data_IF_943976283016
#
_entry.id   IF_943976283016
#
_cell.length_a   1.000
_cell.length_b   1.000
_cell.length_c   1.000
_cell.angle_alpha   90.00
_cell.angle_beta   90.00
_cell.angle_gamma   90.00
#
_symmetry.space_group_name_H-M   'P 1'
#
loop_
_entity.id
_entity.type
_entity.pdbx_description
1 polymer ?
#
# COMPACT_ATOMS: atom_id res chain seq x y z
N UNK A 1 -9.20 -4.02 8.20
CA UNK A 1 -8.26 -3.56 8.15
C UNK A 1 -8.47 -2.55 9.78
N UNK A 2 -7.73 -2.12 10.36
CA UNK A 2 -7.71 -1.22 11.45
C UNK A 2 -6.85 -0.11 11.44
N UNK A 3 -6.86 0.76 11.44
CA UNK A 3 -5.52 1.62 12.12
C UNK A 3 -5.23 1.51 13.30
N UNK A 4 -4.24 1.50 12.81
CA UNK A 4 -2.80 1.28 14.43
C UNK A 4 -2.08 2.50 14.75
N UNK A 5 -1.54 3.05 13.48
CA UNK A 5 -0.90 3.93 13.90
C UNK A 5 -1.14 5.48 12.74
N UNK A 6 -1.07 7.15 12.97
CA UNK A 6 -0.95 7.89 12.03
C UNK A 6 -0.13 8.71 12.51
N UNK A 7 0.87 9.21 12.04
CA UNK A 7 1.95 10.46 11.94
C UNK A 7 2.59 8.90 12.48
N UNK A 8 3.31 8.70 12.07
CA UNK A 8 4.13 7.38 13.23
C UNK A 8 5.80 7.68 12.68
N UNK A 9 6.25 8.43 13.69
CA UNK A 9 7.57 8.77 13.35
C UNK A 9 8.71 7.54 13.77
N UNK A 10 9.36 7.11 12.63
CA UNK A 10 10.65 6.29 12.86
C UNK A 10 12.13 7.15 12.79
N UNK A 11 11.50 8.31 13.69
CA UNK A 11 13.45 9.46 13.22
C UNK A 11 13.96 8.83 14.90
N UNK A 12 12.79 7.92 15.52
CA UNK A 12 13.55 7.27 17.08
C UNK A 12 13.59 5.85 17.07
N UNK A 13 12.90 5.52 15.79
CA UNK A 13 13.60 3.67 16.31
C UNK A 13 14.80 3.72 15.34
N UNK A 14 15.92 3.99 16.11
CA UNK A 14 17.16 4.02 15.58
C UNK A 14 17.63 2.86 15.59
N UNK A 15 17.11 1.66 15.66
CA UNK A 15 17.57 0.84 15.50
C UNK A 15 16.60 -0.20 14.08
N UNK A 16 16.05 0.09 14.09
CA UNK A 16 15.46 -0.68 12.58
C UNK A 16 16.14 -0.30 11.43
N UNK A 17 16.39 -1.64 11.02
CA UNK A 17 17.51 -2.01 9.62
C UNK A 17 16.58 -1.54 8.38
N UNK A 18 15.26 -1.20 8.41
CA UNK A 18 14.64 -0.93 7.19
C UNK A 18 15.04 0.53 6.89
N UNK A 19 15.66 1.49 7.97
CA UNK A 19 15.89 2.90 7.65
C UNK A 19 17.30 2.96 7.78
N UNK A 20 18.07 2.08 8.47
CA UNK A 20 19.47 2.21 8.28
C UNK A 20 20.41 1.52 7.22
N UNK A 21 20.41 2.44 6.09
CA UNK A 21 21.13 1.94 4.89
C UNK A 21 22.59 2.26 4.66
N UNK A 22 23.35 1.18 4.81
CA UNK A 22 24.96 1.01 4.50
C UNK A 22 25.29 1.74 3.08
N UNK A 23 26.49 2.72 3.39
CA UNK A 23 26.65 3.43 2.53
C UNK A 23 28.20 2.94 2.00
N UNK A 24 28.92 2.31 1.39
CA UNK A 24 30.39 2.31 1.14
C UNK A 24 31.20 1.21 2.32
N UNK A 25 31.94 1.28 3.15
CA UNK A 25 32.81 0.96 3.55
C UNK A 25 32.06 0.86 4.96
N UNK A 26 32.33 2.15 5.56
CA UNK A 26 32.09 2.56 6.29
C UNK A 26 31.06 3.86 6.56
N UNK A 27 30.13 4.00 6.00
CA UNK A 27 29.30 5.11 5.92
C UNK A 27 28.05 4.16 6.39
N UNK A 28 27.20 5.15 7.18
CA UNK A 28 25.74 4.86 7.24
C UNK A 28 24.84 5.67 6.79
N UNK A 29 23.61 5.40 6.37
CA UNK A 29 22.51 6.71 6.38
C UNK A 29 21.33 6.23 6.68
N UNK A 30 21.36 7.14 7.76
CA UNK A 30 19.34 7.05 8.43
C UNK A 30 18.57 7.29 8.02
N UNK A 31 17.74 6.89 7.47
CA UNK A 31 16.35 7.35 6.73
C UNK A 31 15.49 7.58 7.95
N UNK A 32 15.54 9.01 7.98
CA UNK A 32 14.02 9.72 8.98
C UNK A 32 12.66 10.13 7.87
N UNK A 33 11.49 10.19 8.70
CA UNK A 33 10.72 10.18 8.24
C UNK A 33 9.01 9.66 8.76
N UNK A 34 8.32 10.34 8.53
CA UNK A 34 6.65 10.33 9.00
C UNK A 34 6.08 9.17 8.30
N UNK A 35 5.19 8.10 8.59
CA UNK A 35 4.22 7.58 7.81
C UNK A 35 2.77 8.52 8.08
N UNK A 36 2.23 8.39 7.07
CA UNK A 36 0.59 9.21 7.84
C UNK A 36 0.02 8.38 8.31
N UNK A 37 -0.41 7.03 7.89
CA UNK A 37 -1.00 6.16 8.40
C UNK A 37 -0.79 4.70 8.14
N UNK A 38 -0.51 3.84 9.05
CA UNK A 38 -0.57 2.26 9.29
C UNK A 38 -1.64 1.55 9.65
N UNK A 39 -2.08 0.67 8.48
CA UNK A 39 -2.88 -0.12 9.08
C UNK A 39 -2.75 -1.81 8.96
N UNK A 40 -3.60 -2.26 9.80
CA UNK A 40 -3.62 -4.02 10.51
C UNK A 40 -4.43 -4.78 10.28
N UNK A 41 -4.49 -6.00 9.36
CA UNK A 41 -5.32 -6.30 9.68
C UNK A 41 -4.90 -8.29 10.77
N UNK A 42 -4.82 -8.41 11.67
CA UNK A 42 -4.60 -9.33 12.65
C UNK A 42 -5.47 -10.62 12.73
N UNK A 43 -5.51 -11.98 12.02
CA UNK A 43 -6.02 -13.21 11.49
C UNK A 43 -5.59 -14.16 12.72
N UNK A 44 -5.39 -15.02 13.16
CA UNK A 44 -4.72 -16.29 13.36
C UNK A 44 -3.77 -16.71 13.22
N UNK A 45 -3.52 -16.22 11.90
CA UNK A 45 -2.53 -17.02 10.91
C UNK A 45 -1.12 -15.63 10.66
N UNK A 46 -1.86 -14.76 10.36
CA UNK A 46 -0.37 -13.82 10.11
C UNK A 46 -1.12 -12.63 10.27
N UNK A 47 -0.63 -11.52 10.47
CA UNK A 47 -0.63 -9.92 10.55
C UNK A 47 -0.48 -9.39 9.52
N UNK A 48 -1.35 -8.41 8.54
CA UNK A 48 -1.14 -8.00 7.48
C UNK A 48 -1.03 -6.47 7.54
N UNK A 49 -0.11 -6.14 7.00
CA UNK A 49 0.40 -4.33 7.03
C UNK A 49 0.11 -3.95 5.69
N UNK A 50 -0.56 -2.60 5.61
CA UNK A 50 -0.99 -1.52 5.08
C UNK A 50 -1.04 -0.53 4.98
N UNK A 51 -0.01 0.31 3.78
CA UNK A 51 0.13 1.84 4.25
C UNK A 51 -0.65 2.91 4.06
N UNK A 52 -0.98 3.62 4.21
CA UNK A 52 -1.73 4.77 3.47
C UNK A 52 -0.95 6.26 3.09
N UNK A 53 -0.35 6.57 2.45
CA UNK A 53 0.34 8.35 2.12
C UNK A 53 -0.63 8.92 1.76
N UNK A 54 -0.99 10.34 2.30
CA UNK A 54 -2.39 11.28 1.89
C UNK A 54 -1.20 12.26 1.30
N UNK A 55 -1.85 12.49 -0.27
CA UNK A 55 -1.93 13.35 -0.91
C UNK A 55 -2.64 14.21 -1.61
N UNK A 56 -2.51 15.65 -1.73
CA UNK A 56 -2.81 17.08 -1.95
C UNK A 56 -2.88 16.76 -3.48
N UNK A 57 -1.75 16.64 -4.14
CA UNK A 57 -1.86 16.48 -5.58
C UNK A 57 -1.88 15.72 -6.93
N UNK A 58 -1.79 15.18 -8.14
CA UNK A 58 -1.76 14.35 -8.63
C UNK A 58 -0.77 13.00 -8.95
N UNK A 59 -0.35 12.94 -7.63
CA UNK A 59 0.95 12.08 -7.41
C UNK A 59 0.37 10.66 -7.74
N UNK A 60 0.83 9.98 -9.06
CA UNK A 60 0.63 8.61 -9.07
C UNK A 60 1.22 7.26 -8.69
N UNK A 61 1.06 6.58 -8.31
CA UNK A 61 1.99 4.81 -8.43
C UNK A 61 2.45 4.88 -9.72
N UNK A 62 3.95 4.89 -9.63
CA UNK A 62 4.94 4.73 -11.49
C UNK A 62 6.01 3.56 -11.01
N UNK A 63 5.57 2.50 -11.28
CA UNK A 63 6.92 1.45 -11.37
C UNK A 63 8.45 1.69 -11.88
N UNK A 64 7.82 2.42 -13.06
CA UNK A 64 8.60 2.42 -13.40
C UNK A 64 9.60 3.81 -12.77
N UNK A 65 8.91 4.63 -12.32
CA UNK A 65 9.51 5.80 -11.27
C UNK A 65 10.15 5.20 -9.97
N UNK A 66 9.77 3.76 -9.51
CA UNK A 66 10.32 3.33 -8.21
C UNK A 66 11.83 2.89 -8.40
N UNK A 67 11.93 1.90 -10.02
CA UNK A 67 12.66 1.73 -10.38
C UNK A 67 13.79 2.21 -10.97
N UNK A 68 13.68 3.52 -10.93
CA UNK A 68 14.77 4.79 -10.80
C UNK A 68 14.84 4.90 -10.02
N UNK A 69 14.41 4.68 -8.86
CA UNK A 69 14.60 5.62 -7.44
C UNK A 69 14.22 6.37 -7.24
N UNK A 70 13.25 7.02 -7.73
CA UNK A 70 12.36 8.03 -7.57
C UNK A 70 11.19 8.32 -6.53
N UNK A 71 10.47 7.16 -6.09
CA UNK A 71 9.22 6.68 -5.53
C UNK A 71 9.43 5.74 -4.49
N UNK A 72 10.72 6.25 -3.57
CA UNK A 72 11.24 4.68 -2.77
C UNK A 72 9.96 5.20 -1.46
N UNK A 73 9.52 6.42 -1.22
CA UNK A 73 8.97 6.63 -0.03
C UNK A 73 7.83 5.60 0.96
N UNK A 74 6.95 4.80 -0.29
CA UNK A 74 6.29 3.94 0.02
C UNK A 74 6.41 3.18 0.60
N UNK A 75 7.43 2.60 -0.37
CA UNK A 75 8.59 0.91 -0.02
C UNK A 75 9.13 0.84 1.10
N UNK A 76 9.81 1.92 1.15
CA UNK A 76 10.69 2.50 2.74
C UNK A 76 9.19 2.48 4.08
N UNK A 77 8.66 3.36 3.89
CA UNK A 77 7.70 3.11 5.05
C UNK A 77 7.31 1.57 5.38
N UNK A 78 6.44 0.85 4.38
CA UNK A 78 6.24 -0.29 4.72
C UNK A 78 7.53 -1.19 4.96
N UNK A 79 8.43 -1.08 4.92
CA UNK A 79 9.81 -2.07 5.44
C UNK A 79 9.99 -1.67 6.67
N UNK A 80 9.74 -0.34 7.12
CA UNK A 80 9.54 0.07 8.34
C UNK A 80 8.84 -0.36 9.08
N UNK A 81 7.08 -0.26 9.21
CA UNK A 81 6.03 -0.77 9.33
C UNK A 81 6.07 -2.45 9.57
N UNK A 82 6.91 -3.05 8.83
CA UNK A 82 6.81 -4.43 8.53
C UNK A 82 7.79 -4.75 9.45
N UNK A 83 8.78 -4.03 9.56
CA UNK A 83 9.48 -4.46 11.06
C UNK A 83 8.89 -4.13 12.34
N UNK A 84 8.36 -2.85 12.36
CA UNK A 84 7.84 -2.52 13.71
C UNK A 84 7.29 -3.67 14.35
N UNK A 85 5.90 -4.27 13.13
CA UNK A 85 4.98 -5.00 13.91
C UNK A 85 5.33 -6.10 13.58
N UNK A 86 6.76 -6.63 13.30
CA UNK A 86 7.91 -8.15 13.37
C UNK A 86 8.20 -8.05 14.89
N UNK A 87 8.55 -7.42 15.17
CA UNK A 87 8.95 -6.70 16.87
C UNK A 87 8.01 -6.90 17.88
N UNK A 88 6.53 -6.40 17.65
CA UNK A 88 5.25 -6.23 18.33
C UNK A 88 5.02 -8.17 18.39
N UNK A 89 4.99 -8.66 17.29
CA UNK A 89 4.11 -10.15 16.79
C UNK A 89 4.88 -11.07 17.03
N UNK A 90 5.92 -11.13 17.39
CA UNK A 90 6.91 -12.11 17.89
C UNK A 90 7.25 -13.18 16.18
N UNK A 91 6.49 -14.47 16.55
CA UNK A 91 7.11 -15.37 15.52
C UNK A 91 6.03 -15.32 14.16
N UNK A 92 4.97 -14.27 14.74
CA UNK A 92 3.74 -14.57 14.06
C UNK A 92 4.16 -13.58 12.13
N UNK A 93 3.71 -14.21 11.34
CA UNK A 93 3.89 -13.81 10.09
C UNK A 93 3.64 -12.59 9.84
N UNK A 94 4.46 -11.47 9.53
CA UNK A 94 3.84 -10.21 8.94
C UNK A 94 4.37 -9.83 7.37
N UNK A 95 2.96 -9.99 6.66
CA UNK A 95 2.70 -9.62 5.35
C UNK A 95 2.45 -8.77 5.09
N UNK A 96 3.26 -7.84 3.62
CA UNK A 96 2.84 -6.91 2.80
C UNK A 96 1.23 -7.21 2.52
N UNK A 97 0.03 -5.90 2.71
CA UNK A 97 -1.18 -6.09 2.00
C UNK A 97 -1.18 -5.17 1.08
N UNK A 98 -0.44 -4.04 1.15
CA UNK A 98 -0.86 -3.01 0.13
C UNK A 98 0.15 -1.82 0.92
N UNK A 99 0.20 -0.54 -0.61
CA UNK A 99 1.01 0.48 -0.47
C UNK A 99 0.06 1.42 -1.35
N UNK A 100 -0.45 2.68 -0.44
CA UNK A 100 -1.41 3.25 -1.26
C UNK A 100 -1.24 4.98 -1.26
N UNK A 101 -1.03 5.63 -2.06
CA UNK A 101 -1.57 7.15 -2.32
C UNK A 101 -3.10 7.04 -2.47
N UNK A 102 -3.49 7.81 -0.99
CA UNK A 102 -5.02 8.25 -0.96
C UNK A 102 -4.94 9.92 -1.56
N UNK A 103 -5.71 10.33 -2.42
CA UNK A 103 -5.82 11.38 -3.25
C UNK A 103 -7.16 12.35 -2.21
N UNK A 104 -6.21 13.30 -1.64
CA UNK A 104 -7.64 14.29 -0.71
C UNK A 104 -7.68 15.49 -1.72
N UNK A 105 -8.59 14.61 -3.22
CA UNK A 105 -9.05 15.71 -4.03
C UNK A 105 -10.78 15.14 -3.82
N UNK A 106 -11.42 16.79 -4.44
CA UNK A 106 -12.84 16.82 -4.59
C UNK A 106 -13.32 16.35 -5.94
N UNK A 107 -13.75 15.42 -6.54
CA UNK A 107 -12.96 15.12 -7.61
C UNK A 107 -14.59 15.33 -8.59
N UNK A 108 -14.65 16.26 -9.57
CA UNK A 108 -15.48 16.80 -10.14
C UNK A 108 -16.17 16.06 -11.36
N UNK A 109 -17.34 15.30 -10.95
CA UNK A 109 -17.70 14.80 -12.55
C UNK A 109 -18.79 15.73 -12.80
N UNK A 110 -18.42 15.30 -14.65
CA UNK A 110 -18.82 16.09 -15.22
C UNK A 110 -20.45 15.62 -15.44
N UNK A 111 -21.42 16.62 -15.69
CA UNK A 111 -23.10 15.88 -15.01
C UNK A 111 -23.58 15.90 -16.74
N UNK A 112 -23.09 14.08 -16.92
CA UNK A 112 -24.07 13.48 -17.99
C UNK A 112 -24.94 13.28 -17.43
N UNK A 113 -26.52 13.69 -18.00
CA UNK A 113 -27.91 13.20 -18.43
C UNK A 113 -28.66 11.51 -18.42
N UNK A 114 -27.13 11.41 -18.76
CA UNK A 114 -26.90 9.76 -19.29
C UNK A 114 -27.39 8.84 -17.43
N UNK A 115 -26.91 9.29 -16.76
CA UNK A 115 -26.33 8.76 -15.50
C UNK A 115 -27.50 8.56 -14.22
N UNK A 116 -28.07 7.66 -13.83
CA UNK A 116 -28.81 7.34 -13.01
C UNK A 116 -27.69 8.40 -11.22
N UNK A 117 -28.83 8.98 -10.24
CA UNK A 117 -27.34 8.86 -9.17
C UNK A 117 -26.74 7.86 -8.48
N UNK A 118 -27.49 6.97 -8.80
CA UNK A 118 -26.59 5.37 -8.09
C UNK A 118 -25.08 5.39 -8.90
N UNK A 119 -25.59 5.65 -10.60
CA UNK A 119 -24.54 5.30 -11.45
C UNK A 119 -22.97 6.62 -10.90
N UNK A 120 -23.48 7.77 -10.84
CA UNK A 120 -22.99 8.68 -10.40
C UNK A 120 -22.01 8.83 -9.32
N UNK A 121 -22.75 7.50 -8.03
CA UNK A 121 -22.04 7.57 -7.25
C UNK A 121 -21.06 6.67 -7.03
N UNK A 122 -21.38 5.73 -7.83
CA UNK A 122 -20.24 4.36 -8.43
C UNK A 122 -18.79 5.28 -8.67
N UNK A 123 -19.48 6.31 -9.91
CA UNK A 123 -18.15 6.69 -10.47
C UNK A 123 -17.79 7.65 -9.63
N UNK A 124 -18.22 8.23 -8.75
CA UNK A 124 -17.17 9.20 -7.40
C UNK A 124 -16.66 8.09 -6.55
N UNK A 125 -17.14 7.05 -6.04
CA UNK A 125 -16.49 6.17 -5.26
C UNK A 125 -15.07 5.54 -5.92
N UNK A 126 -15.34 5.45 -7.37
CA UNK A 126 -14.00 5.25 -8.20
C UNK A 126 -12.56 6.29 -8.39
N UNK A 127 -13.32 7.39 -8.21
CA UNK A 127 -12.09 8.46 -8.62
C UNK A 127 -11.90 8.54 -7.30
N UNK A 128 -12.49 8.26 -6.47
CA UNK A 128 -11.88 8.35 -4.73
C UNK A 128 -10.96 7.02 -4.67
N UNK A 129 -10.66 5.73 -5.28
CA UNK A 129 -10.01 5.17 -4.97
C UNK A 129 -8.59 4.92 -4.67
N UNK A 130 -8.12 4.61 -3.92
CA UNK A 130 -6.61 5.04 -3.81
C UNK A 130 -5.71 4.25 -4.62
N UNK A 131 -4.49 4.87 -5.26
CA UNK A 131 -3.78 4.19 -6.13
C UNK A 131 -2.66 4.00 -5.38
N UNK A 132 -2.47 2.80 -6.05
CA UNK A 132 -1.06 1.97 -5.62
C UNK A 132 -0.96 0.49 -6.31
N UNK A 133 0.14 -0.48 -5.50
CA UNK A 133 0.25 -1.89 -5.12
C UNK A 133 -0.61 -2.61 -4.09
N UNK A 134 -1.20 -3.78 -4.46
CA UNK A 134 -1.69 -4.96 -3.35
C UNK A 134 -1.02 -5.64 -3.66
N UNK A 135 -1.26 -7.01 -2.42
CA UNK A 135 -0.93 -8.50 -2.88
C UNK A 135 -2.41 -8.66 -3.29
N UNK A 136 -2.22 -9.90 -4.13
CA UNK A 136 -3.14 -10.43 -5.31
C UNK A 136 -3.58 -12.08 -4.29
N UNK A 137 -3.19 -11.91 -3.18
CA UNK A 137 -3.57 -12.76 -2.77
C UNK A 137 -4.68 -12.54 -2.01
N UNK A 138 -5.76 -13.86 -2.84
CA UNK A 138 -6.85 -13.60 -2.46
C UNK A 138 -7.52 -13.41 -0.58
N UNK A 139 -6.72 -14.09 0.18
CA UNK A 139 -6.62 -13.86 1.87
C UNK A 139 -6.77 -12.24 1.56
N UNK A 140 -5.96 -11.86 1.48
CA UNK A 140 -5.18 -10.34 1.39
C UNK A 140 -6.10 -9.57 0.60
N UNK A 141 -6.50 -10.06 -0.54
CA UNK A 141 -7.84 -9.47 -1.07
C UNK A 141 -9.29 -9.18 -0.51
N UNK A 142 -9.90 -10.31 -0.03
CA UNK A 142 -10.34 -10.42 1.13
C UNK A 142 -10.90 -9.66 2.10
N UNK A 143 -9.80 -9.20 2.65
CA UNK A 143 -9.27 -8.30 3.90
C UNK A 143 -9.27 -7.08 3.48
N UNK A 144 -9.49 -6.60 2.26
CA UNK A 144 -9.45 -5.19 1.93
C UNK A 144 -10.45 -4.94 1.32
N UNK A 145 -11.23 -5.94 0.78
CA UNK A 145 -12.84 -5.35 -0.03
C UNK A 145 -13.30 -6.66 0.13
N UNK A 146 -14.27 -7.20 1.32
CA UNK A 146 -14.47 -8.70 1.52
C UNK A 146 -15.75 -8.96 0.30
N UNK A 147 -16.63 -7.72 -0.37
CA UNK A 147 -17.56 -7.94 -1.55
C UNK A 147 -16.55 -7.24 -2.82
N UNK A 148 -15.43 -7.91 -2.96
CA UNK A 148 -14.61 -7.76 -4.12
C UNK A 148 -15.03 -8.68 -4.89
N UNK A 149 -15.62 -7.69 -6.19
CA UNK A 149 -16.09 -8.71 -7.19
C UNK A 149 -15.70 -7.74 -8.78
N UNK A 150 -16.20 -7.92 -9.84
CA UNK A 150 -15.68 -7.84 -11.27
C UNK A 150 -14.50 -6.31 -11.43
N UNK A 151 -15.54 -5.54 -10.45
CA UNK A 151 -13.86 -4.17 -10.17
C UNK A 151 -14.30 -3.54 -8.40
N UNK A 152 -13.66 -3.42 -7.86
CA UNK A 152 -13.68 -3.39 -6.70
C UNK A 152 -13.70 -0.97 -6.51
N UNK A 153 -14.76 -1.18 -5.48
CA UNK A 153 -14.97 0.75 -5.34
C UNK A 153 -14.07 1.40 -4.41
N UNK A 154 -13.60 0.21 -3.49
CA UNK A 154 -12.30 0.28 -2.84
C UNK A 154 -10.72 0.57 -2.85
N UNK A 155 -10.43 -0.88 -3.99
CA UNK A 155 -9.20 -0.93 -4.04
C UNK A 155 -8.72 -0.99 -5.60
N UNK A 156 -7.98 -0.70 -6.47
CA UNK A 156 -7.22 -0.45 -7.53
C UNK A 156 -7.02 -2.44 -7.61
N UNK A 157 -8.32 -3.10 -7.66
CA UNK A 157 -8.42 -4.81 -8.61
C UNK A 157 -9.90 -4.91 -8.79
N UNK A 158 -9.84 -6.28 -9.51
CA UNK A 158 -10.83 -6.95 -9.78
C UNK A 158 -10.76 -8.19 -9.78
N UNK A 159 -12.02 -9.09 -10.39
CA UNK A 159 -12.37 -10.46 -10.01
C UNK A 159 -12.82 -10.70 -11.46
N UNK A 160 -12.02 -11.93 -12.41
CA UNK A 160 -13.01 -12.23 -13.23
C UNK A 160 -13.97 -13.65 -13.21
N UNK A 161 -14.25 -13.61 -13.98
CA UNK A 161 -15.54 -14.82 -14.21
C UNK A 161 -15.51 -16.14 -13.41
N UNK A 162 -14.27 -16.36 -13.61
CA UNK A 162 -13.65 -17.38 -12.67
C UNK A 162 -12.94 -17.33 -11.69
N UNK A 163 -12.74 -16.92 -10.51
CA UNK A 163 -12.69 -15.87 -9.54
C UNK A 163 -11.01 -15.50 -9.40
N UNK A 164 -10.61 -15.17 -10.77
CA UNK A 164 -9.02 -15.05 -10.53
C UNK A 164 -9.33 -13.74 -10.97
N UNK A 165 -7.70 -12.72 -10.31
CA UNK A 165 -7.51 -11.55 -10.45
C UNK A 165 -7.64 -11.05 -11.83
N UNK A 166 -7.99 -9.98 -12.29
CA UNK A 166 -7.83 -8.92 -13.61
C UNK A 166 -6.05 -8.64 -13.82
N UNK A 167 -5.91 -8.77 -15.27
CA UNK A 167 -4.72 -8.19 -15.36
C UNK A 167 -4.21 -7.01 -15.32
N UNK A 168 -5.46 -5.97 -15.38
CA UNK A 168 -5.73 -4.64 -15.09
C UNK A 168 -5.82 -4.50 -13.51
N UNK A 169 -5.61 -5.24 -12.59
CA UNK A 169 -5.00 -5.10 -10.61
C UNK A 169 -3.89 -4.52 -10.89
N UNK A 170 -3.74 -3.73 -9.92
CA UNK A 170 -2.90 -3.23 -9.60
C UNK A 170 -2.31 -4.31 -8.51
N UNK A 171 -1.68 -5.59 -8.46
CA UNK A 171 -1.78 -6.53 -7.58
C UNK A 171 0.20 -7.12 -7.91
N UNK A 172 0.31 -7.56 -7.16
CA UNK A 172 1.60 -8.50 -7.20
C UNK A 172 1.36 -9.65 -6.18
N UNK A 173 2.39 -10.60 -6.33
CA UNK A 173 2.14 -11.57 -5.22
C UNK A 173 3.00 -11.30 -4.18
N UNK A 174 3.32 -12.26 -3.04
CA UNK A 174 4.03 -11.86 -1.59
C UNK A 174 5.43 -11.72 -2.10
N UNK A 175 6.10 -12.93 -2.86
CA UNK A 175 7.40 -12.75 -3.01
C UNK A 175 7.52 -11.81 -4.14
N UNK A 176 7.06 -11.30 -5.11
CA UNK A 176 6.91 -9.89 -5.52
C UNK A 176 7.35 -9.02 -4.82
N UNK A 177 6.26 -8.76 -3.56
CA UNK A 177 6.60 -7.77 -2.55
C UNK A 177 8.00 -7.76 -1.62
N UNK A 178 8.08 -8.81 -1.27
CA UNK A 178 9.10 -9.19 -1.01
C UNK A 178 10.74 -8.90 -1.85
N UNK A 179 10.82 -8.76 -2.73
CA UNK A 179 11.69 -8.57 -4.16
C UNK A 179 11.58 -7.01 -4.46
N UNK A 180 10.66 -6.47 -3.97
CA UNK A 180 10.38 -5.11 -4.14
C UNK A 180 11.01 -3.98 -3.16
N UNK A 181 10.90 -5.06 -1.55
CA UNK A 181 11.31 -4.74 -0.45
C UNK A 181 12.97 -4.61 -0.76
N UNK A 182 13.41 -5.54 -0.92
CA UNK A 182 14.66 -5.81 -0.81
C UNK A 182 15.54 -4.98 -2.15
N UNK A 183 14.76 -4.71 -2.87
CA UNK A 183 15.70 -3.75 -4.24
C UNK A 183 15.57 -2.80 -3.70
N UNK A 184 14.55 -1.80 -2.90
CA UNK A 184 14.46 -0.43 -2.49
C UNK A 184 15.46 -0.53 -1.51
N UNK A 185 15.98 -1.05 -0.53
CA UNK A 185 17.24 -1.62 0.30
C UNK A 185 18.41 -1.38 0.05
N UNK A 186 18.76 -1.65 -1.56
CA UNK A 186 19.93 -1.32 -2.15
C UNK A 186 20.01 -0.55 -2.62
N UNK A 187 18.98 0.39 -3.13
CA UNK A 187 18.88 1.61 -3.82
C UNK A 187 19.74 2.84 -2.82
#
# INVERSE_FOLDING_TARGET
FKPVGFEVSFADAGDLEAVNVRFGKNGRIRLQGRIDRVDTADTPDAVYVKIVDYKSGNTKFDPVSLYYGLQLQLVVYLNAALEMERRLHGEKPVVPAGIFYYHLDDPILEKDAQFTPAQMQEKLLKKLRPDGVLNGDMEVLRLLDREIGADSLVIPAGLKKDGSLKAASSAVSTEQFEQLSRFVSRK
#
